data_IF_074108011416
#
_entry.id   IF_074108011416
#
_cell.length_a   1.000
_cell.length_b   1.000
_cell.length_c   1.000
_cell.angle_alpha   90.00
_cell.angle_beta   90.00
_cell.angle_gamma   90.00
#
_symmetry.space_group_name_H-M   'P 1'
#
loop_
_entity.id
_entity.type
_entity.pdbx_description
1 polymer ?
#
# COMPACT_ATOMS: atom_id res chain seq x y z
N UNK A 1 2.44 14.59 -18.74
CA UNK A 1 2.32 13.38 -19.10
C UNK A 1 1.50 12.77 -18.86
N UNK A 2 0.38 12.52 -19.32
CA UNK A 2 -1.29 11.76 -18.75
C UNK A 2 -0.78 10.39 -19.20
N UNK A 3 -1.13 9.84 -18.29
CA UNK A 3 -0.60 8.61 -18.18
C UNK A 3 -2.50 8.00 -19.01
N UNK A 4 -2.37 7.25 -20.04
CA UNK A 4 -3.89 7.07 -20.37
C UNK A 4 -4.03 5.60 -19.70
N UNK A 5 -4.53 5.74 -18.68
CA UNK A 5 -5.43 4.69 -17.96
C UNK A 5 -6.25 3.44 -19.53
N UNK A 6 -5.74 2.93 -19.74
CA UNK A 6 -6.88 2.19 -20.56
C UNK A 6 -8.30 2.84 -20.61
N UNK A 7 -8.73 2.71 -21.82
CA UNK A 7 -10.04 3.28 -21.90
C UNK A 7 -11.10 2.36 -21.64
N UNK A 8 -11.96 2.50 -20.45
CA UNK A 8 -12.55 1.53 -19.78
C UNK A 8 -13.50 0.56 -21.47
N UNK A 9 -13.61 1.06 -22.40
CA UNK A 9 -14.44 0.02 -23.99
C UNK A 9 -12.81 -1.14 -23.87
N UNK A 10 -11.51 -0.28 -23.85
CA UNK A 10 -10.51 -1.35 -24.42
C UNK A 10 -10.17 -2.13 -22.93
N UNK A 11 -10.67 -2.04 -21.48
CA UNK A 11 -10.32 -3.01 -20.84
C UNK A 11 -11.70 -4.16 -20.86
N UNK A 12 -12.64 -3.60 -21.34
CA UNK A 12 -13.69 -4.96 -21.59
C UNK A 12 -13.89 -5.48 -22.93
N UNK A 13 -13.17 -4.78 -23.80
CA UNK A 13 -13.11 -6.23 -25.38
C UNK A 13 -11.84 -6.87 -25.01
N UNK A 14 -10.46 -6.71 -24.02
CA UNK A 14 -9.54 -7.08 -23.18
C UNK A 14 -10.45 -8.65 -22.47
N UNK A 15 -11.12 -8.30 -21.30
CA UNK A 15 -11.64 -9.25 -21.11
C UNK A 15 -12.61 -10.09 -21.89
N UNK A 16 -13.47 -9.91 -22.86
CA UNK A 16 -14.08 -10.34 -23.77
C UNK A 16 -13.31 -11.41 -24.46
N UNK A 17 -11.96 -10.51 -25.12
CA UNK A 17 -11.15 -11.87 -25.77
C UNK A 17 -10.17 -12.54 -25.11
N UNK A 18 -10.24 -12.42 -23.72
CA UNK A 18 -9.98 -13.35 -22.64
C UNK A 18 -10.76 -14.47 -22.46
N UNK A 19 -11.57 -14.31 -22.49
CA UNK A 19 -13.11 -15.07 -22.26
C UNK A 19 -13.33 -16.09 -23.11
N UNK A 20 -13.02 -15.54 -24.32
CA UNK A 20 -13.34 -16.24 -25.81
C UNK A 20 -12.52 -17.03 -25.91
N UNK A 21 -10.54 -16.54 -25.45
CA UNK A 21 -9.57 -17.46 -26.31
C UNK A 21 -9.88 -19.05 -25.13
N UNK A 22 -10.32 -18.84 -23.71
CA UNK A 22 -10.31 -19.92 -22.51
C UNK A 22 -11.63 -20.47 -23.19
N UNK A 23 -12.50 -19.96 -23.51
CA UNK A 23 -13.87 -20.72 -24.15
C UNK A 23 -13.68 -21.99 -25.11
N UNK A 24 -12.36 -21.58 -26.36
CA UNK A 24 -12.06 -21.94 -27.07
C UNK A 24 -10.75 -22.80 -26.50
N UNK A 25 -10.27 -22.95 -25.69
CA UNK A 25 -9.35 -23.47 -25.29
C UNK A 25 -7.93 -23.30 -25.49
N UNK A 26 -7.53 -21.97 -25.99
CA UNK A 26 -6.55 -21.56 -26.28
C UNK A 26 -5.79 -20.94 -24.47
N UNK A 27 -5.86 -21.96 -23.97
CA UNK A 27 -5.36 -21.22 -22.25
C UNK A 27 -4.02 -20.33 -22.43
N UNK A 28 -2.89 -20.61 -23.73
CA UNK A 28 -1.81 -19.96 -23.54
C UNK A 28 -1.92 -18.58 -24.26
N UNK A 29 -2.75 -18.45 -25.21
CA UNK A 29 -3.16 -17.04 -25.81
C UNK A 29 -3.81 -16.33 -24.69
N UNK A 30 -4.93 -16.76 -23.92
CA UNK A 30 -5.11 -15.85 -22.79
C UNK A 30 -4.81 -15.55 -22.10
N UNK A 31 -3.75 -16.38 -21.67
CA UNK A 31 -2.44 -15.65 -20.57
C UNK A 31 -1.46 -14.53 -21.24
N UNK A 32 -1.59 -14.69 -22.65
CA UNK A 32 -0.30 -14.10 -23.00
C UNK A 32 -0.84 -12.66 -23.18
N UNK A 33 -2.30 -12.35 -23.71
CA UNK A 33 -2.81 -11.24 -23.42
C UNK A 33 -2.58 -10.58 -22.30
N UNK A 34 -2.91 -11.12 -21.42
CA UNK A 34 -2.88 -10.77 -19.41
C UNK A 34 -1.75 -9.87 -19.32
N UNK A 35 -0.45 -11.11 -19.73
CA UNK A 35 1.29 -10.62 -19.93
C UNK A 35 1.06 -9.31 -20.70
N UNK A 36 0.61 -9.39 -21.48
CA UNK A 36 1.01 -8.25 -22.87
C UNK A 36 0.00 -6.78 -21.81
N UNK A 37 -1.12 -6.83 -21.56
CA UNK A 37 -1.48 -5.86 -20.85
C UNK A 37 -0.46 -5.41 -19.68
N UNK A 38 -0.66 -6.27 -18.60
CA UNK A 38 0.65 -5.85 -17.82
C UNK A 38 2.01 -5.35 -17.79
N UNK A 39 2.74 -5.78 -18.59
CA UNK A 39 3.65 -5.43 -19.50
C UNK A 39 3.69 -3.56 -19.91
N UNK A 40 2.68 -3.74 -20.19
CA UNK A 40 2.53 -1.81 -20.89
C UNK A 40 2.06 -1.43 -19.68
N UNK A 41 1.23 -1.43 -18.94
CA UNK A 41 0.68 -0.76 -17.43
C UNK A 41 0.55 -2.37 -16.64
N UNK A 42 1.68 -1.89 -15.72
CA UNK A 42 2.00 -2.77 -14.45
C UNK A 42 0.72 -1.89 -13.43
N UNK A 43 -0.11 -2.84 -13.47
CA UNK A 43 -0.88 -2.32 -12.38
C UNK A 43 -1.64 -3.17 -11.63
N UNK A 44 -1.73 -3.06 -10.61
CA UNK A 44 -2.39 -4.06 -9.18
C UNK A 44 -3.42 -4.66 -9.79
N UNK A 45 -4.33 -4.25 -9.98
CA UNK A 45 -5.47 -4.64 -10.75
C UNK A 45 -4.95 -5.80 -12.04
N UNK A 46 -4.43 -5.29 -13.29
CA UNK A 46 -4.13 -6.06 -14.30
C UNK A 46 -3.20 -7.36 -13.65
N UNK A 47 -2.34 -7.34 -12.86
CA UNK A 47 -1.57 -8.43 -12.37
C UNK A 47 -2.62 -9.45 -11.46
N UNK A 48 -3.52 -8.95 -11.01
CA UNK A 48 -5.08 -10.02 -10.54
C UNK A 48 -5.89 -10.41 -11.51
N UNK A 49 -6.30 -9.88 -12.78
CA UNK A 49 -6.80 -10.33 -13.89
C UNK A 49 -5.82 -11.24 -14.37
N UNK A 50 -4.24 -10.86 -14.24
CA UNK A 50 -3.55 -11.59 -14.68
C UNK A 50 -3.33 -13.17 -14.18
N UNK A 51 -3.23 -13.47 -13.02
CA UNK A 51 -3.14 -14.78 -11.67
C UNK A 51 -4.70 -15.57 -12.03
N UNK A 52 -5.50 -14.66 -12.06
CA UNK A 52 -7.12 -15.33 -12.42
C UNK A 52 -7.50 -16.43 -13.80
N UNK A 53 -6.59 -15.50 -14.58
CA UNK A 53 -6.65 -16.14 -16.27
C UNK A 53 -5.61 -17.37 -15.86
N UNK A 54 -4.00 -17.15 -15.39
CA UNK A 54 -3.59 -18.33 -15.05
C UNK A 54 -3.69 -19.31 -14.31
N UNK A 55 -4.42 -19.46 -12.90
CA UNK A 55 -5.42 -20.22 -12.46
C UNK A 55 -6.73 -21.31 -13.05
N UNK A 56 -6.90 -20.48 -13.86
CA UNK A 56 -8.55 -20.96 -14.76
C UNK A 56 -7.55 -21.46 -15.76
N UNK A 57 -6.39 -21.14 -16.38
CA UNK A 57 -5.63 -21.77 -17.79
C UNK A 57 -4.77 -23.33 -16.71
N UNK A 58 -4.34 -23.36 -15.99
CA UNK A 58 -3.76 -24.48 -14.71
C UNK A 58 -2.44 -24.28 -15.36
N UNK A 59 -2.24 -23.03 -15.43
CA UNK A 59 -0.57 -22.01 -15.69
C UNK A 59 0.24 -21.88 -14.47
N UNK A 60 1.77 -22.17 -14.57
CA UNK A 60 2.67 -21.32 -13.84
C UNK A 60 2.53 -19.97 -13.05
N UNK A 61 2.40 -20.14 -11.56
CA UNK A 61 3.09 -18.58 -11.08
C UNK A 61 3.57 -17.46 -11.84
N UNK A 62 3.00 -16.47 -12.29
CA UNK A 62 3.93 -15.36 -12.73
C UNK A 62 4.47 -14.38 -12.11
N UNK A 63 4.09 -14.79 -10.54
CA UNK A 63 4.86 -13.54 -9.46
C UNK A 63 6.34 -13.13 -9.90
N UNK A 64 7.27 -14.34 -9.80
CA UNK A 64 8.48 -13.84 -10.28
C UNK A 64 8.94 -13.27 -11.12
N UNK A 65 8.40 -13.47 -12.23
CA UNK A 65 8.04 -12.41 -14.24
C UNK A 65 7.77 -11.17 -13.61
N UNK A 66 6.48 -10.94 -13.18
CA UNK A 66 5.65 -9.68 -12.93
C UNK A 66 6.52 -8.60 -11.98
N UNK A 67 7.09 -9.56 -10.15
CA UNK A 67 7.63 -8.40 -9.57
C UNK A 67 9.22 -7.98 -10.39
N UNK A 68 10.07 -8.77 -11.10
CA UNK A 68 11.16 -8.71 -12.05
C UNK A 68 11.28 -7.40 -12.66
N UNK A 69 10.24 -7.06 -13.07
CA UNK A 69 9.43 -6.52 -14.12
C UNK A 69 9.26 -5.04 -13.71
N UNK A 70 8.80 -5.28 -12.54
CA UNK A 70 8.59 -4.19 -11.94
C UNK A 70 9.39 -3.11 -11.56
N UNK A 71 10.47 -4.25 -10.70
CA UNK A 71 11.49 -3.81 -9.89
C UNK A 71 12.76 -3.11 -11.24
N UNK A 72 12.46 -3.40 -12.32
CA UNK A 72 13.65 -3.15 -13.67
C UNK A 72 12.94 -2.26 -13.94
N UNK A 73 11.16 -1.68 -14.14
CA UNK A 73 11.11 -0.59 -14.41
C UNK A 73 10.85 0.69 -13.11
N UNK A 74 10.91 0.37 -12.17
CA UNK A 74 10.91 1.60 -10.74
C UNK A 74 12.99 2.07 -11.27
N UNK A 75 13.94 1.42 -11.98
CA UNK A 75 15.06 1.58 -12.50
C UNK A 75 14.70 3.38 -13.23
N UNK A 76 13.53 2.75 -13.98
CA UNK A 76 13.56 4.09 -14.60
C UNK A 76 12.71 5.39 -13.97
N UNK A 77 11.18 4.51 -13.37
CA UNK A 77 9.94 5.30 -13.31
C UNK A 77 10.32 5.13 -11.98
N UNK A 78 10.35 5.66 -10.80
CA UNK A 78 10.31 4.89 -9.07
C UNK A 78 8.92 5.58 -9.13
N UNK A 79 8.21 6.00 -9.28
CA UNK A 79 6.64 5.99 -9.22
C UNK A 79 5.92 4.87 -9.41
N UNK A 80 6.11 3.63 -10.12
CA UNK A 80 5.95 2.19 -9.96
C UNK A 80 6.23 1.40 -8.71
N UNK A 81 6.97 2.31 -7.74
CA UNK A 81 6.90 1.56 -6.99
C UNK A 81 5.79 0.79 -5.70
N UNK A 82 4.91 2.00 -5.91
CA UNK A 82 3.83 1.82 -5.32
C UNK A 82 2.90 0.92 -6.49
N UNK A 83 2.74 0.55 -7.32
CA UNK A 83 2.33 -0.94 -7.64
C UNK A 83 3.24 -1.80 -7.48
N UNK A 84 4.58 -2.14 -7.05
CA UNK A 84 5.14 -3.41 -6.59
C UNK A 84 5.12 -3.59 -5.55
N UNK A 85 4.47 -2.81 -4.34
CA UNK A 85 3.91 -2.81 -3.07
C UNK A 85 2.57 -3.04 -3.21
N UNK A 86 1.57 -2.99 -3.90
CA UNK A 86 0.48 -3.28 -4.13
C UNK A 86 0.53 -4.91 -4.94
N UNK A 87 1.23 -5.36 -5.79
CA UNK A 87 1.48 -6.39 -6.71
C UNK A 87 1.96 -7.27 -5.25
N UNK A 88 3.09 -7.31 -4.36
CA UNK A 88 3.71 -7.99 -3.51
C UNK A 88 2.95 -7.70 -2.11
N UNK A 89 2.09 -7.15 -1.77
CA UNK A 89 0.65 -7.76 -0.68
C UNK A 89 -0.28 -8.48 -1.63
N UNK A 90 -0.48 -8.44 -3.02
CA UNK A 90 -1.29 -9.80 -3.82
C UNK A 90 -0.96 -10.48 -3.43
N UNK A 91 0.24 -10.89 -3.79
CA UNK A 91 1.28 -12.66 -3.45
C UNK A 91 1.12 -12.88 -2.38
N UNK A 92 1.07 -12.31 -1.24
CA UNK A 92 1.29 -12.49 0.08
C UNK A 92 2.49 -12.24 0.77
N UNK A 93 3.49 -11.44 0.04
CA UNK A 93 5.14 -11.15 0.10
C UNK A 93 5.24 -9.76 1.10
N UNK A 94 4.13 -9.85 2.17
CA UNK A 94 4.01 -8.31 2.96
C UNK A 94 5.49 -8.16 3.89
N UNK A 95 6.51 -9.11 4.02
CA UNK A 95 7.74 -8.80 4.33
C UNK A 95 8.81 -7.88 3.05
N UNK A 96 8.23 -8.20 1.92
CA UNK A 96 9.20 -7.79 0.64
C UNK A 96 8.15 -6.21 0.67
N UNK A 97 6.93 -6.47 0.74
CA UNK A 97 5.90 -5.24 0.68
C UNK A 97 6.34 -4.01 1.22
N UNK A 98 6.96 -4.35 2.68
CA UNK A 98 7.93 -3.58 3.57
C UNK A 98 8.91 -2.88 3.47
N UNK A 99 9.89 -3.51 3.04
CA UNK A 99 10.86 -3.15 3.10
C UNK A 99 11.16 -2.09 1.71
N UNK A 100 10.70 -3.00 0.41
CA UNK A 100 10.62 -1.73 -0.66
C UNK A 100 9.47 -0.36 -0.42
N UNK A 101 9.00 -0.38 0.44
CA UNK A 101 8.02 0.61 1.20
C UNK A 101 8.47 1.75 1.50
N UNK A 102 9.78 0.96 2.70
CA UNK A 102 10.57 2.06 3.33
C UNK A 102 11.42 2.66 2.49
N UNK A 103 12.24 1.79 1.10
CA UNK A 103 13.26 2.04 0.58
C UNK A 103 12.29 3.63 -0.46
N UNK A 104 11.36 3.02 -1.07
CA UNK A 104 10.20 4.13 -1.90
C UNK A 104 9.66 5.11 -1.29
N UNK A 105 9.33 5.21 -0.01
CA UNK A 105 8.20 6.12 0.96
C UNK A 105 7.60 7.55 0.46
N UNK A 106 8.66 7.92 -0.46
CA UNK A 106 8.66 8.98 -1.09
C UNK A 106 7.25 9.19 -2.34
N UNK A 107 7.26 7.61 -2.56
CA UNK A 107 6.68 7.41 -3.74
C UNK A 107 5.11 6.61 -3.38
N UNK A 108 4.93 6.36 -2.18
CA UNK A 108 3.94 5.62 -1.38
C UNK A 108 3.12 6.94 -1.06
N UNK A 109 1.59 6.53 -1.77
CA UNK A 109 0.43 7.42 -1.16
C UNK A 109 0.15 7.13 0.68
N UNK A 110 -0.30 8.42 0.95
CA UNK A 110 -0.53 8.41 2.90
C UNK A 110 -1.59 7.39 2.62
N UNK A 111 -2.53 6.97 2.03
CA UNK A 111 -3.46 6.02 2.39
C UNK A 111 -3.09 4.60 2.29
N UNK A 112 -2.34 4.27 1.04
CA UNK A 112 -1.28 2.93 1.49
C UNK A 112 -0.18 3.18 1.95
N UNK A 113 0.28 3.51 2.56
CA UNK A 113 1.56 3.82 3.57
C UNK A 113 0.46 3.01 5.34
N UNK A 114 -0.54 3.64 4.85
CA UNK A 114 -1.01 3.51 6.25
C UNK A 114 -1.81 2.17 6.42
N UNK A 115 -2.07 1.51 5.43
CA UNK A 115 -2.94 -0.20 5.11
C UNK A 115 -1.75 -0.81 5.50
N UNK A 116 -0.41 -0.50 4.99
CA UNK A 116 0.98 -1.09 5.04
C UNK A 116 1.31 -1.33 6.31
N UNK A 117 1.33 0.11 6.75
CA UNK A 117 1.38 0.06 8.54
C UNK A 117 0.76 -0.70 9.51
N UNK A 118 -0.63 -0.56 8.98
CA UNK A 118 -1.42 -1.60 10.13
C UNK A 118 -1.16 -3.23 10.15
N UNK A 119 -0.96 -3.73 8.32
CA UNK A 119 -0.73 -4.90 8.39
C UNK A 119 0.49 -4.91 8.99
N UNK A 120 1.78 -4.65 9.20
CA UNK A 120 3.15 -4.49 9.67
C UNK A 120 3.05 -4.56 11.10
N UNK A 121 2.03 -3.55 12.07
CA UNK A 121 1.38 -3.90 13.38
C UNK A 121 0.95 -4.70 13.59
N UNK A 122 0.00 -5.81 12.85
CA UNK A 122 -0.19 -6.78 13.15
C UNK A 122 0.67 -7.90 13.26
N UNK A 123 1.87 -7.92 12.96
CA UNK A 123 2.33 -9.48 12.60
C UNK A 123 4.50 -8.73 13.59
N UNK A 124 4.38 -7.39 13.39
CA UNK A 124 5.64 -6.85 14.09
C UNK A 124 5.69 -5.50 14.74
N UNK A 125 5.02 -5.61 15.55
CA UNK A 125 4.16 -4.33 16.11
C UNK A 125 5.52 -3.36 16.40
N UNK A 126 6.84 -4.13 17.06
CA UNK A 126 7.94 -3.00 17.31
C UNK A 126 7.95 -2.10 16.15
N UNK A 127 8.04 -2.94 14.97
CA UNK A 127 8.89 -2.18 13.63
C UNK A 127 8.00 -0.72 13.36
N UNK A 128 6.09 -1.10 13.72
CA UNK A 128 5.36 -0.21 13.14
C UNK A 128 5.71 0.91 14.21
N UNK A 129 5.75 1.60 15.19
CA UNK A 129 5.99 1.94 16.53
C UNK A 129 6.78 3.57 15.74
N UNK A 130 7.56 3.76 15.40
CA UNK A 130 8.41 5.30 14.70
C UNK A 130 7.46 5.29 13.77
N UNK A 131 7.08 4.67 12.53
CA UNK A 131 6.51 4.88 11.52
C UNK A 131 4.80 5.46 11.81
N UNK A 132 4.17 4.78 12.68
CA UNK A 132 2.91 5.58 13.50
C UNK A 132 3.50 7.42 14.04
N UNK A 133 4.92 7.71 14.89
CA UNK A 133 4.71 8.66 15.31
C UNK A 133 5.02 9.62 14.33
N UNK A 134 5.74 9.14 13.41
CA UNK A 134 5.84 9.92 12.31
C UNK A 134 5.22 10.36 11.47
N UNK A 135 3.70 9.68 11.15
CA UNK A 135 2.53 10.03 10.73
C UNK A 135 2.02 10.92 11.71
N UNK A 136 1.73 10.21 13.08
CA UNK A 136 1.23 11.27 13.94
C UNK A 136 1.53 12.84 13.54
N UNK A 137 3.24 12.89 13.35
CA UNK A 137 3.85 14.06 13.55
C UNK A 137 3.67 15.15 12.34
N UNK A 138 3.76 14.44 11.36
CA UNK A 138 3.77 14.96 10.04
C UNK A 138 2.51 15.57 9.80
N UNK A 139 1.16 14.87 10.53
CA UNK A 139 -0.30 15.17 11.06
C UNK A 139 -0.28 16.60 11.32
N UNK A 140 0.41 16.60 12.54
CA UNK A 140 0.55 17.95 12.81
C UNK A 140 1.21 18.86 12.19
N UNK A 141 2.55 18.98 12.13
CA UNK A 141 3.59 19.92 11.56
C UNK A 141 2.71 20.12 10.41
N UNK A 142 2.54 19.57 9.22
CA UNK A 142 1.46 19.97 7.91
C UNK A 142 -0.10 21.00 8.48
N UNK A 143 -0.20 21.31 9.71
CA UNK A 143 -1.23 21.86 9.83
C UNK A 143 -1.49 23.19 10.04
N UNK A 144 -2.19 23.85 9.02
CA UNK A 144 -3.02 24.97 9.14
C UNK A 144 -4.55 25.24 9.58
N UNK A 145 -4.69 23.67 9.19
CA UNK A 145 -6.40 23.95 9.52
C UNK A 145 -6.88 22.68 10.71
N UNK A 146 -7.90 22.80 11.41
CA UNK A 146 -8.71 21.88 12.17
C UNK A 146 -8.95 20.21 11.53
N UNK A 147 -9.11 20.30 10.75
CA UNK A 147 -9.36 19.23 9.85
C UNK A 147 -8.45 17.84 9.86
N UNK A 148 -6.66 18.40 9.67
CA UNK A 148 -5.72 18.08 9.86
C UNK A 148 -5.31 17.57 11.52
N UNK A 149 -5.94 17.89 12.25
CA UNK A 149 -5.47 17.37 13.59
C UNK A 149 -6.75 16.08 14.15
N UNK A 150 -7.57 16.35 13.12
CA UNK A 150 -8.79 14.90 13.33
C UNK A 150 -7.53 13.63 12.65
N UNK A 151 -6.93 13.74 12.10
CA UNK A 151 -6.05 12.77 11.12
C UNK A 151 -5.50 12.56 11.97
N UNK A 152 -4.29 13.62 12.85
CA UNK A 152 -3.79 12.66 13.74
C UNK A 152 -3.82 12.42 14.74
N UNK A 153 -5.18 12.86 15.34
CA UNK A 153 -5.95 11.91 16.74
C UNK A 153 -6.48 10.76 16.07
N UNK A 154 -6.91 10.40 15.08
CA UNK A 154 -7.31 9.10 14.28
C UNK A 154 -6.59 8.09 14.40
N UNK A 155 -5.14 8.55 14.00
CA UNK A 155 -3.62 7.25 14.02
C UNK A 155 -3.42 7.06 15.76
N UNK A 156 -3.96 8.20 16.80
CA UNK A 156 -3.23 7.19 18.11
C UNK A 156 -4.22 6.15 18.73
N UNK A 157 -5.07 5.99 18.23
CA UNK A 157 -6.06 4.69 18.61
C UNK A 157 -4.68 3.16 18.15
N UNK A 158 -4.49 3.57 17.20
CA UNK A 158 -4.02 2.15 16.53
C UNK A 158 -2.23 1.96 16.99
N UNK A 159 -1.88 3.17 17.23
CA UNK A 159 -0.45 3.38 17.71
C UNK A 159 -0.46 2.88 19.43
N UNK A 160 -1.77 3.34 20.46
CA UNK A 160 -2.19 2.70 21.32
C UNK A 160 -1.95 1.21 21.23
N UNK A 161 -2.76 0.48 20.19
CA UNK A 161 -2.91 -0.97 20.35
C UNK A 161 -1.28 -1.24 19.57
N UNK A 162 -0.58 -0.74 18.74
CA UNK A 162 0.68 -1.33 18.77
C UNK A 162 1.63 -1.11 20.47
N UNK A 163 1.59 -0.58 20.99
CA UNK A 163 2.19 -0.26 22.37
C UNK A 163 1.61 -1.02 23.13
N UNK A 164 -0.07 -1.51 23.12
CA UNK A 164 -0.32 -3.01 23.96
C UNK A 164 -0.11 -3.97 23.58
N UNK A 165 -0.05 -4.38 21.81
CA UNK A 165 0.96 -5.78 21.32
C UNK A 165 2.24 -6.13 21.90
N UNK A 166 2.94 -5.34 22.38
CA UNK A 166 4.26 -4.89 22.81
C UNK A 166 4.23 -5.21 24.45
N UNK A 167 3.79 -4.58 25.27
CA UNK A 167 3.25 -5.06 26.57
C UNK A 167 3.35 -3.33 27.09
N UNK A 168 4.30 -2.91 26.59
CA UNK A 168 4.93 -1.10 26.67
C UNK A 168 3.56 -0.40 26.87
N UNK A 169 2.79 -0.42 27.67
CA UNK A 169 1.24 0.22 28.24
C UNK A 169 2.08 1.91 28.64
N UNK A 170 2.86 2.14 29.45
CA UNK A 170 3.55 2.83 30.02
C UNK A 170 4.21 3.85 28.77
N UNK A 171 4.58 3.39 28.07
CA UNK A 171 5.40 4.06 27.11
C UNK A 171 4.72 4.62 25.92
N UNK A 172 3.29 4.54 25.37
CA UNK A 172 2.35 5.17 25.30
C UNK A 172 1.71 6.30 26.24
N UNK A 173 1.45 5.92 27.45
CA UNK A 173 1.65 7.46 27.88
C UNK A 173 2.42 8.40 28.28
N UNK A 174 3.51 7.78 28.09
CA UNK A 174 5.01 9.15 27.93
C UNK A 174 4.81 9.76 26.70
N UNK A 175 4.63 9.24 25.48
CA UNK A 175 4.75 9.48 24.07
C UNK A 175 3.39 10.70 24.42
N UNK A 176 2.30 10.61 24.47
CA UNK A 176 1.09 11.48 24.68
C UNK A 176 1.62 12.58 26.03
N UNK A 177 2.23 12.35 26.94
CA UNK A 177 3.16 13.24 27.65
C UNK A 177 3.61 14.28 26.79
N UNK A 178 4.75 13.85 25.84
CA UNK A 178 6.01 14.35 25.28
C UNK A 178 4.92 15.17 24.18
N UNK A 179 3.86 14.81 23.31
CA UNK A 179 3.39 15.58 22.36
C UNK A 179 2.64 15.88 22.83
N UNK A 180 2.29 16.48 23.97
CA UNK A 180 1.43 17.58 25.01
C UNK A 180 2.15 18.75 24.94
N UNK A 181 3.67 18.31 25.80
CA UNK A 181 4.60 19.51 25.96
C UNK A 181 4.89 20.27 24.61
N UNK A 182 5.35 19.42 23.24
CA UNK A 182 5.63 19.99 21.97
C UNK A 182 4.27 20.95 21.76
N UNK A 183 3.67 20.28 21.78
CA UNK A 183 2.56 21.24 21.27
C UNK A 183 1.34 21.37 22.10
N UNK A 184 1.50 22.26 23.27
CA UNK A 184 1.17 23.01 24.40
C UNK A 184 0.05 24.23 23.74
N UNK A 185 0.97 24.89 22.24
CA UNK A 185 0.42 26.22 22.20
C UNK A 185 -0.59 25.92 21.25
N UNK A 186 -1.27 24.67 20.88
CA UNK A 186 -1.81 24.15 19.90
C UNK A 186 -3.38 23.35 20.52
N UNK A 187 -4.71 23.99 21.38
CA UNK A 187 -5.51 23.40 21.78
C UNK A 187 -6.57 22.46 20.91
N UNK A 188 -6.62 22.74 19.90
CA UNK A 188 -7.58 21.78 19.05
C UNK A 188 -7.15 20.84 19.02
N UNK A 189 -5.40 20.28 19.12
CA UNK A 189 -5.20 19.06 18.64
C UNK A 189 -5.05 18.48 20.45
N UNK A 190 -4.97 19.36 21.23
CA UNK A 190 -5.04 19.10 22.82
C UNK A 190 -6.55 18.08 23.52
N UNK A 191 -7.04 19.02 22.85
CA UNK A 191 -8.65 18.77 23.73
C UNK A 191 -8.83 17.28 22.92
N UNK A 192 -8.99 16.41 22.15
CA UNK A 192 -9.28 15.21 21.92
C UNK A 192 -8.34 14.18 22.69
N UNK A 193 -7.05 14.28 23.33
CA UNK A 193 -5.97 13.66 23.93
C UNK A 193 -6.21 13.90 25.34
N UNK A 194 -7.29 14.84 25.93
CA UNK A 194 -7.00 14.96 27.66
C UNK A 194 -8.57 14.33 27.67
N UNK A 195 -9.73 14.48 27.36
CA UNK A 195 -10.71 13.50 28.13
C UNK A 195 -10.68 12.23 27.56
#
# INVERSE_FOLDING_TARGET
MIVNAGSPYTDRLRDLLVDMLLAAGDTPGAVRVRREEFARHPTAAGYRSLIDTVETAGGDDPAAWALGMLRDRITQQPAYASELVDVLLAVGRDDQAWEEALHHRWWLGGPQWQTLLARRAATHPEEAIQPYRDLVEQAILNSADKRRYRRAVALLPALRAVYQAIGEHAAFGQYLAELRVEHKRRPTFLNPITG
#
